data_IF_675435204964
#
_entry.id   IF_675435204964
#
_cell.length_a   1.000
_cell.length_b   1.000
_cell.length_c   1.000
_cell.angle_alpha   90.00
_cell.angle_beta   90.00
_cell.angle_gamma   90.00
#
_symmetry.space_group_name_H-M   'P 1'
#
loop_
_entity.id
_entity.type
_entity.pdbx_description
1 polymer ?
#
# COMPACT_ATOMS: atom_id res chain seq x y z
N UNK A 1 -1.12 -19.67 -22.59
CA UNK A 1 -0.72 -18.32 -22.36
C UNK A 1 -1.49 -17.50 -21.95
N UNK A 2 -2.73 -17.29 -21.48
CA UNK A 2 -3.54 -16.60 -20.74
C UNK A 2 -3.55 -17.21 -19.06
N UNK A 3 -3.16 -18.05 -18.49
CA UNK A 3 -3.00 -18.58 -17.16
C UNK A 3 -1.31 -18.52 -17.22
N UNK A 4 -0.39 -17.54 -17.54
CA UNK A 4 1.00 -17.06 -17.34
C UNK A 4 0.40 -15.54 -17.08
N UNK A 5 -0.26 -14.68 -17.94
CA UNK A 5 -0.25 -13.68 -17.56
C UNK A 5 -1.22 -13.08 -16.33
N UNK A 6 -2.54 -14.05 -16.34
CA UNK A 6 -3.19 -14.14 -14.80
C UNK A 6 -2.08 -14.14 -13.40
N UNK A 7 -1.31 -14.93 -13.45
CA UNK A 7 -0.43 -15.55 -12.48
C UNK A 7 0.26 -13.78 -12.37
N UNK A 8 1.18 -13.47 -12.92
CA UNK A 8 1.46 -12.18 -12.43
C UNK A 8 0.72 -10.96 -12.17
N UNK A 9 -0.63 -10.86 -13.13
CA UNK A 9 -1.49 -9.72 -12.85
C UNK A 9 -1.91 -10.22 -11.30
N UNK A 10 -2.43 -10.61 -10.84
CA UNK A 10 -3.46 -11.30 -9.63
C UNK A 10 -1.78 -10.82 -8.54
N UNK A 11 -0.70 -10.61 -8.53
CA UNK A 11 0.69 -9.58 -7.95
C UNK A 11 0.05 -8.72 -7.71
N UNK A 12 0.26 -7.84 -9.06
CA UNK A 12 0.49 -6.31 -9.27
C UNK A 12 -0.82 -5.47 -9.18
N UNK A 13 -2.28 -6.31 -9.18
CA UNK A 13 -3.25 -5.56 -9.35
C UNK A 13 -3.77 -4.91 -7.97
N UNK A 14 -3.81 -5.72 -7.06
CA UNK A 14 -4.14 -5.20 -5.65
C UNK A 14 -3.27 -3.96 -5.15
N UNK A 15 -1.72 -4.13 -5.47
CA UNK A 15 -1.02 -2.71 -5.12
C UNK A 15 -1.52 -1.82 -6.21
N UNK A 16 -1.89 -1.34 -7.38
CA UNK A 16 -2.16 -1.02 -8.44
C UNK A 16 -3.61 -0.13 -7.87
N UNK A 17 -4.68 -1.71 -7.27
CA UNK A 17 -6.05 -0.17 -6.39
C UNK A 17 -5.93 0.20 -5.11
N UNK A 18 -4.98 -0.38 -4.45
CA UNK A 18 -4.89 0.32 -3.28
C UNK A 18 -4.55 1.74 -3.18
N UNK A 19 -2.72 1.78 -4.00
CA UNK A 19 -2.69 2.98 -4.63
C UNK A 19 -2.98 4.01 -5.33
N UNK A 20 -3.93 3.40 -6.26
CA UNK A 20 -5.10 3.72 -7.48
C UNK A 20 -6.39 4.60 -6.83
N UNK A 21 -6.94 3.61 -5.65
CA UNK A 21 -8.09 4.57 -4.90
C UNK A 21 -7.66 5.67 -4.04
N UNK A 22 -6.44 4.86 -2.87
CA UNK A 22 -5.48 6.00 -2.46
C UNK A 22 -5.71 7.54 -3.02
N UNK A 23 -4.85 7.12 -3.97
CA UNK A 23 -4.61 8.78 -4.76
C UNK A 23 -5.75 9.16 -5.56
N UNK A 24 -7.10 8.51 -5.39
CA UNK A 24 -8.16 9.27 -5.73
C UNK A 24 -9.30 9.76 -5.04
N UNK A 25 -9.17 9.02 -3.25
CA UNK A 25 -9.33 9.51 -2.53
C UNK A 25 -8.62 10.83 -1.59
N UNK A 26 -7.18 10.80 -1.87
CA UNK A 26 -6.51 12.03 -1.60
C UNK A 26 -6.97 12.94 -1.95
N UNK A 27 -6.94 13.22 -3.35
CA UNK A 27 -7.39 14.32 -4.72
C UNK A 27 -9.09 14.73 -4.19
N UNK A 28 -9.68 13.54 -3.98
CA UNK A 28 -11.19 13.78 -3.38
C UNK A 28 -11.41 14.55 -2.35
N UNK A 29 -10.76 13.44 -1.02
CA UNK A 29 -11.05 14.88 0.15
C UNK A 29 -9.92 15.62 0.38
N UNK A 30 -9.19 16.49 -0.70
CA UNK A 30 -8.36 17.31 -0.16
C UNK A 30 -8.30 18.24 0.78
N UNK A 31 -9.58 18.75 1.24
CA UNK A 31 -10.48 19.61 2.23
C UNK A 31 -10.44 18.98 3.39
N UNK A 32 -9.93 17.73 3.98
CA UNK A 32 -9.98 16.96 4.92
C UNK A 32 -9.15 16.77 5.46
N UNK A 33 -7.92 17.20 6.10
CA UNK A 33 -6.60 16.36 6.48
C UNK A 33 -6.56 15.60 7.35
N UNK A 34 -7.86 15.49 7.85
CA UNK A 34 -7.61 14.26 9.25
C UNK A 34 -8.24 13.09 8.29
N UNK A 35 -9.08 13.46 7.18
CA UNK A 35 -9.28 12.09 6.37
C UNK A 35 -8.07 11.73 5.45
N UNK A 36 -7.61 12.59 5.21
CA UNK A 36 -6.48 12.12 4.45
C UNK A 36 -5.49 11.67 4.71
N UNK A 37 -5.24 11.68 6.20
CA UNK A 37 -4.30 11.17 7.17
C UNK A 37 -4.89 9.80 7.67
N UNK A 38 -5.88 9.63 7.48
CA UNK A 38 -6.77 8.10 7.50
C UNK A 38 -6.41 7.47 6.37
N UNK A 39 -7.04 8.36 5.21
CA UNK A 39 -6.22 7.22 3.90
C UNK A 39 -4.71 6.87 3.97
N UNK A 40 -3.91 7.77 4.03
CA UNK A 40 -2.33 7.81 3.96
C UNK A 40 -1.83 6.78 4.93
N UNK A 41 -2.36 6.42 6.18
CA UNK A 41 -2.20 5.13 6.86
C UNK A 41 -3.07 3.79 6.43
N UNK A 42 -4.20 4.22 5.79
CA UNK A 42 -4.80 2.94 5.38
C UNK A 42 -4.13 2.32 3.86
N UNK A 43 -3.37 2.95 3.42
CA UNK A 43 -2.61 2.70 2.19
C UNK A 43 -1.36 2.02 2.75
N UNK A 44 -0.70 2.29 3.86
CA UNK A 44 -0.03 1.93 4.21
C UNK A 44 0.16 0.40 4.86
N UNK A 45 -0.86 0.21 5.97
CA UNK A 45 -1.18 -0.82 5.94
C UNK A 45 -1.57 -1.83 5.26
N UNK A 46 -2.25 -1.68 4.33
CA UNK A 46 -2.82 -2.23 3.37
C UNK A 46 -1.87 -2.84 2.04
N UNK A 47 -0.99 -2.22 2.10
CA UNK A 47 0.29 -1.94 1.56
C UNK A 47 1.65 -3.80 2.27
N UNK A 48 1.51 -3.35 3.02
CA UNK A 48 2.08 -4.32 4.11
C UNK A 48 1.27 -5.71 4.47
N UNK A 49 0.24 -5.34 4.74
CA UNK A 49 -1.04 -6.68 4.71
C UNK A 49 -0.72 -7.37 3.14
N UNK A 50 -0.66 -6.89 2.31
CA UNK A 50 -0.63 -7.42 0.58
C UNK A 50 0.45 -8.14 0.38
N UNK A 51 1.61 -6.99 0.95
CA UNK A 51 2.71 -8.28 1.08
C UNK A 51 3.07 -9.39 1.76
N UNK A 52 2.44 -9.46 2.72
CA UNK A 52 2.35 -10.07 3.48
C UNK A 52 1.44 -11.64 3.08
N UNK A 53 0.49 -11.28 2.85
CA UNK A 53 -0.16 -12.76 1.99
C UNK A 53 0.23 -12.79 0.49
N UNK A 54 0.59 -11.98 -0.02
CA UNK A 54 1.41 -12.30 -1.78
C UNK A 54 2.75 -13.42 -1.29
N UNK A 55 3.71 -12.99 0.10
CA UNK A 55 4.60 -13.20 -0.02
C UNK A 55 3.68 -14.87 0.68
N UNK A 56 3.06 -15.22 1.17
CA UNK A 56 2.33 -16.57 1.90
C UNK A 56 2.22 -17.09 0.99
N UNK A 57 1.16 -16.60 -0.13
CA UNK A 57 0.24 -17.35 -0.95
C UNK A 57 1.73 -18.03 -1.84
N UNK A 58 2.65 -17.38 -2.49
CA UNK A 58 3.59 -17.47 -3.62
C UNK A 58 4.96 -17.76 -3.53
N UNK A 59 5.62 -17.14 -2.25
CA UNK A 59 7.37 -17.04 -2.58
C UNK A 59 7.99 -17.43 -1.06
N UNK A 60 6.85 -17.71 -0.03
CA UNK A 60 7.46 -18.03 1.67
C UNK A 60 7.29 -17.15 2.28
N UNK A 61 6.82 -16.74 3.26
CA UNK A 61 6.73 -15.77 4.22
C UNK A 61 7.86 -16.20 4.83
N UNK A 62 8.82 -14.74 5.05
CA UNK A 62 9.97 -14.42 6.24
C UNK A 62 9.71 -13.92 6.72
N UNK A 63 9.79 -13.55 8.19
CA UNK A 63 9.99 -12.50 9.01
C UNK A 63 10.75 -11.24 8.84
N UNK A 64 12.00 -11.45 7.61
CA UNK A 64 12.78 -10.28 7.35
C UNK A 64 12.05 -9.71 6.20
N UNK A 65 11.06 -10.67 5.57
CA UNK A 65 9.76 -9.72 4.54
C UNK A 65 8.87 -8.92 5.04
N UNK A 66 8.64 -9.21 6.26
CA UNK A 66 7.64 -8.42 6.90
C UNK A 66 7.89 -7.59 7.28
N UNK A 67 9.35 -7.50 7.98
CA UNK A 67 10.12 -6.05 8.41
C UNK A 67 10.35 -5.20 7.08
N UNK A 68 10.69 -5.72 6.34
CA UNK A 68 11.26 -4.69 4.99
C UNK A 68 10.00 -4.39 4.49
N UNK A 69 8.67 -5.00 4.19
CA UNK A 69 6.83 -3.92 3.70
C UNK A 69 6.92 -3.27 5.09
N UNK A 70 6.98 -3.19 6.51
CA UNK A 70 6.77 -2.18 7.59
C UNK A 70 7.59 -0.73 7.41
N UNK A 71 8.99 -1.72 7.08
CA UNK A 71 9.57 -0.36 7.27
C UNK A 71 9.47 0.32 5.96
N UNK A 72 9.06 0.10 4.78
CA UNK A 72 8.96 0.72 3.62
C UNK A 72 7.37 1.12 4.14
N UNK A 73 6.55 0.89 4.54
CA UNK A 73 5.29 1.24 4.80
C UNK A 73 5.01 2.36 5.66
N UNK A 74 5.94 2.29 6.83
CA UNK A 74 6.00 3.66 7.93
C UNK A 74 6.67 4.83 7.39
N UNK A 75 7.83 4.47 6.44
CA UNK A 75 8.51 5.42 5.48
C UNK A 75 7.90 6.35 4.63
N UNK A 76 6.78 5.42 4.01
CA UNK A 76 5.63 5.82 3.12
C UNK A 76 4.74 6.78 4.01
N UNK A 77 4.31 6.38 4.99
CA UNK A 77 3.49 6.76 5.54
C UNK A 77 3.72 7.98 6.78
N UNK A 78 5.25 7.90 7.15
CA UNK A 78 5.75 8.85 7.72
C UNK A 78 5.88 10.60 6.45
N UNK A 79 6.76 9.99 5.08
CA UNK A 79 6.85 11.44 4.40
C UNK A 79 5.49 11.76 4.14
N UNK A 80 4.33 11.08 3.62
CA UNK A 80 3.35 11.62 3.33
C UNK A 80 2.51 12.60 4.02
N UNK A 81 2.34 11.94 5.69
CA UNK A 81 1.79 12.89 6.84
C UNK A 81 2.40 14.07 6.93
N UNK A 82 4.20 13.88 6.47
CA UNK A 82 5.16 15.23 6.70
C UNK A 82 4.53 15.97 5.88
N UNK A 83 4.32 15.77 4.37
CA UNK A 83 4.19 16.53 3.61
C UNK A 83 2.42 17.28 3.63
N UNK A 84 1.64 16.54 4.39
CA UNK A 84 0.18 16.66 4.41
C UNK A 84 0.11 17.98 5.71
N UNK A 85 1.14 17.67 6.45
CA UNK A 85 0.65 18.88 8.08
C UNK A 85 2.38 19.42 7.66
N UNK A 86 2.85 19.62 6.60
CA UNK A 86 4.04 20.85 7.18
C UNK A 86 3.43 21.83 6.50
N UNK A 87 2.43 22.37 5.99
CA UNK A 87 1.62 23.35 5.57
C UNK A 87 1.41 24.29 6.96
#
# INVERSE_FOLDING_TARGET
MLQHITKYLSHYMPILGIFGLGFVGLLRFSYDPVFQSAIIISMGASFLMWGAIHHWLHEGLRMGIILEYLAVSLLGVIVLLSILWSR
#
